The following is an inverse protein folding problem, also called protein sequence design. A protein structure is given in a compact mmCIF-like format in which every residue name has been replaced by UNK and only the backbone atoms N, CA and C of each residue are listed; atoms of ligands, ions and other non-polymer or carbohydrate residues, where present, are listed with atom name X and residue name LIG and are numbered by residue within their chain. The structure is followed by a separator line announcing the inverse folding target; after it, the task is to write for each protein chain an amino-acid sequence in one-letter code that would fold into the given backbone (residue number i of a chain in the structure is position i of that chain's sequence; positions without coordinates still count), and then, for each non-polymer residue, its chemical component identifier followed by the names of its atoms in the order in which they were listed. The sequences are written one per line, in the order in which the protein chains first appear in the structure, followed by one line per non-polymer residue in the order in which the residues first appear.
data_IF_398547315462
#
_entry.id   IF_398547315462
#
_cell.length_a   1.000
_cell.length_b   1.000
_cell.length_c   1.000
_cell.angle_alpha   90.00
_cell.angle_beta   90.00
_cell.angle_gamma   90.00
#
_symmetry.space_group_name_H-M   'P 1'
#
loop_
_entity.id
_entity.type
_entity.pdbx_description
1 polymer ?
#
# COMPACT_ATOMS: atom_id res chain seq x y z
N UNK A 1 -2.64 24.61 -8.42
CA UNK A 1 -2.33 23.49 -7.15
C UNK A 1 -2.33 22.15 -8.08
N UNK A 2 -1.08 21.82 -7.04
CA UNK A 2 -0.45 20.69 -7.55
C UNK A 2 -0.96 19.62 -7.07
N UNK A 3 -1.38 18.14 -8.03
CA UNK A 3 -2.39 17.29 -7.37
C UNK A 3 -1.37 15.70 -8.16
N UNK A 4 -1.18 15.04 -7.61
CA UNK A 4 0.01 13.81 -7.40
C UNK A 4 -1.20 13.00 -7.66
N UNK A 5 -0.87 11.98 -7.92
CA UNK A 5 -1.87 10.32 -7.98
C UNK A 5 -0.56 9.33 -7.16
N UNK A 6 -0.57 9.33 -6.22
CA UNK A 6 0.09 8.07 -6.10
C UNK A 6 -0.65 6.24 -6.00
N UNK A 7 0.25 5.60 -6.59
CA UNK A 7 -0.66 3.98 -6.95
C UNK A 7 0.57 3.04 -6.23
N UNK A 8 -0.58 2.25 -5.43
CA UNK A 8 0.52 1.03 -4.59
C UNK A 8 -0.76 0.37 -4.89
N UNK A 9 -0.92 -0.74 -5.69
CA UNK A 9 -2.40 -1.92 -6.04
C UNK A 9 -1.96 -3.51 -5.14
N UNK A 10 -1.08 -3.10 -4.52
CA UNK A 10 -0.66 -4.40 -3.11
C UNK A 10 -1.68 -4.30 -2.16
N UNK A 11 -1.31 -5.33 -1.03
CA UNK A 11 -1.63 -5.25 0.18
C UNK A 11 -1.76 -4.48 1.44
N UNK A 12 -1.98 -4.50 2.28
CA UNK A 12 -1.88 -3.99 3.69
C UNK A 12 -0.69 -3.25 3.52
N UNK A 13 0.56 -4.79 3.83
CA UNK A 13 1.64 -4.47 4.36
C UNK A 13 2.73 -3.69 3.13
N UNK A 14 2.31 -3.74 1.83
CA UNK A 14 2.93 -2.80 0.96
C UNK A 14 2.83 -1.04 0.90
N UNK A 15 0.90 -1.14 1.26
CA UNK A 15 1.17 0.20 1.46
C UNK A 15 0.93 0.92 2.73
N UNK A 16 1.36 0.33 3.38
CA UNK A 16 2.15 0.77 4.88
C UNK A 16 3.25 1.04 4.56
N UNK A 17 4.23 0.30 4.08
CA UNK A 17 5.55 0.69 3.63
C UNK A 17 6.13 1.90 2.59
N UNK A 18 5.05 1.90 1.93
CA UNK A 18 4.91 3.33 1.00
C UNK A 18 4.78 4.44 1.69
N UNK A 19 4.15 4.56 2.65
CA UNK A 19 3.82 5.76 3.57
C UNK A 19 4.88 6.77 3.34
N UNK A 20 6.13 6.89 3.90
CA UNK A 20 7.13 7.77 3.90
C UNK A 20 7.59 8.11 2.50
N UNK A 21 7.19 7.60 1.55
CA UNK A 21 7.26 8.12 0.28
C UNK A 21 6.12 8.77 -0.26
N UNK A 22 4.80 8.50 0.05
CA UNK A 22 3.90 9.26 -0.17
C UNK A 22 3.55 10.57 0.94
N UNK A 23 4.40 10.42 1.88
CA UNK A 23 4.67 11.96 2.75
C UNK A 23 5.71 12.87 2.02
N UNK A 24 6.84 12.37 1.42
CA UNK A 24 7.97 12.70 0.02
C UNK A 24 7.55 13.28 -0.22
N UNK A 25 5.99 13.15 -1.33
CA UNK A 25 5.34 13.05 -2.34
C UNK A 25 4.69 14.79 -1.92
N UNK A 26 3.85 14.44 -0.91
CA UNK A 26 2.97 15.42 -0.59
C UNK A 26 3.76 16.62 0.18
N UNK A 27 4.68 16.48 0.47
CA UNK A 27 5.37 18.12 1.10
C UNK A 27 5.30 18.82 0.13
N UNK A 28 5.49 18.72 -1.18
CA UNK A 28 5.38 19.70 -2.22
C UNK A 28 4.15 19.51 -3.13
N UNK A 29 3.27 19.05 -2.85
CA UNK A 29 1.87 18.88 -3.41
C UNK A 29 0.86 19.82 -2.51
N UNK A 30 0.39 19.83 -3.36
CA UNK A 30 -1.33 20.73 -2.62
C UNK A 30 -2.39 19.87 -2.04
N UNK A 31 -2.04 18.00 -2.84
CA UNK A 31 -3.09 17.21 -2.55
C UNK A 31 -2.17 16.00 -3.51
N UNK A 32 -2.28 14.95 -2.18
CA UNK A 32 -1.90 13.42 -2.56
C UNK A 32 -3.18 12.73 -2.40
N UNK A 33 -3.34 11.90 -3.81
CA UNK A 33 -4.78 10.87 -3.60
C UNK A 33 -3.89 9.80 -3.95
N UNK A 34 -3.97 8.55 -3.70
CA UNK A 34 -3.90 7.63 -3.24
C UNK A 34 -4.75 5.88 -3.76
N UNK A 35 -4.15 5.48 -5.54
CA UNK A 35 -4.89 4.47 -5.22
C UNK A 35 -4.53 3.13 -5.65
N UNK A 36 -5.10 2.31 -4.79
CA UNK A 36 -4.65 0.88 -4.46
C UNK A 36 -6.11 -0.03 -4.59
N UNK A 37 -5.32 -1.15 -4.18
CA UNK A 37 -6.63 -2.54 -4.61
C UNK A 37 -7.44 -2.74 -3.43
N UNK A 38 -8.27 -3.61 -3.06
CA UNK A 38 -9.43 -3.64 -2.52
C UNK A 38 -8.38 -4.23 -1.09
N UNK A 39 -8.03 -4.80 -1.42
CA UNK A 39 -6.85 -5.90 -0.45
C UNK A 39 -5.92 -4.65 0.57
N UNK A 40 -5.63 -3.24 -0.24
CA UNK A 40 -4.53 -2.08 0.40
C UNK A 40 -4.95 -1.11 1.19
N UNK A 41 -6.88 -1.29 0.61
CA UNK A 41 -7.75 -0.10 1.35
C UNK A 41 -7.46 0.19 2.85
N UNK A 42 -7.21 -0.91 3.33
CA UNK A 42 -7.37 -0.64 5.03
C UNK A 42 -6.77 0.50 5.36
N UNK A 43 -5.02 -0.20 5.29
CA UNK A 43 -4.04 0.25 5.11
C UNK A 43 -3.71 1.62 4.56
N UNK A 44 -4.29 2.30 3.33
CA UNK A 44 -4.16 3.14 2.82
C UNK A 44 -5.20 4.47 3.67
N UNK A 45 -6.23 4.21 4.40
CA UNK A 45 -7.16 4.97 5.07
C UNK A 45 -6.11 5.31 6.52
N UNK A 46 -5.24 4.47 6.85
CA UNK A 46 -4.73 4.53 7.97
C UNK A 46 -3.37 5.65 7.57
N UNK A 47 -3.20 6.19 6.13
CA UNK A 47 -1.71 6.64 6.34
C UNK A 47 -2.34 8.36 6.51
N UNK A 48 -1.58 9.62 6.64
CA UNK A 48 -1.24 10.71 7.38
C UNK A 48 -1.28 11.59 5.94
N UNK A 49 -0.56 11.38 4.65
CA UNK A 49 -0.52 12.25 3.51
C UNK A 49 -1.28 11.87 2.27
N UNK A 50 -2.47 10.93 2.79
CA UNK A 50 -3.47 10.34 1.93
C UNK A 50 -4.64 11.49 2.35
N UNK A 51 -4.92 12.55 0.74
CA UNK A 51 -6.55 13.06 1.34
C UNK A 51 -7.61 12.15 0.62
N UNK A 52 -7.46 11.67 -0.53
CA UNK A 52 -8.69 10.40 -0.94
C UNK A 52 -7.79 8.83 -1.47
N UNK A 53 -8.23 8.03 -0.83
CA UNK A 53 -8.04 6.82 -1.16
C UNK A 53 -8.96 6.35 -2.89
N UNK A 54 -8.70 5.74 -3.40
CA UNK A 54 -9.27 5.42 -4.75
C UNK A 54 -9.10 3.63 -4.36
N UNK A 55 -10.17 2.98 -5.05
CA UNK A 55 -9.88 1.13 -4.87
C UNK A 55 -9.81 0.91 -6.31
N UNK A 56 -9.26 0.26 -6.99
CA UNK A 56 -9.06 -0.39 -8.04
C UNK A 56 -8.74 -1.87 -7.63
N UNK A 57 -9.79 -3.05 -8.64
CA UNK A 57 -9.06 -4.35 -8.49
C UNK A 57 -8.77 -4.67 -9.75
N UNK A 58 -6.96 -3.89 -9.80
CA UNK A 58 -6.13 -4.54 -10.73
C UNK A 58 -5.97 -5.85 -11.56
N UNK A 59 -6.25 -6.17 -12.45
CA UNK A 59 -5.90 -7.45 -13.15
C UNK A 59 -5.16 -7.79 -13.15
N UNK A 60 -3.63 -7.22 -12.85
CA UNK A 60 -2.56 -7.61 -13.70
C UNK A 60 -1.69 -7.26 -11.96
N UNK A 61 -2.33 -7.13 -10.41
CA UNK A 61 -1.82 -7.00 -9.24
C UNK A 61 -2.50 -8.26 -8.47
N UNK A 62 -2.28 -8.52 -7.58
CA UNK A 62 -2.34 -8.95 -6.52
C UNK A 62 -1.92 -10.59 -6.82
N UNK A 63 -2.84 -11.64 -5.02
CA UNK A 63 -2.43 -13.29 -5.42
C UNK A 63 -3.00 -13.97 -6.14
N UNK A 64 -4.76 -13.34 -6.45
CA UNK A 64 -5.97 -13.97 -7.31
C UNK A 64 -6.54 -12.95 -8.04
N UNK A 65 -5.74 -11.97 -9.18
CA UNK A 65 -5.97 -11.21 -10.05
C UNK A 65 -7.51 -11.63 -10.85
N UNK A 66 -8.05 -10.68 -10.50
CA UNK A 66 -9.60 -10.71 -11.24
C UNK A 66 -9.75 -10.58 -13.08
N UNK A 67 -10.26 -11.27 -13.64
CA UNK A 67 -10.51 -10.95 -15.40
C UNK A 67 -10.77 -9.32 -15.28
N UNK A 68 -10.14 -9.09 -16.35
CA UNK A 68 -10.00 -8.12 -16.90
C UNK A 68 -11.58 -7.66 -17.56
N UNK A 69 -11.63 -6.74 -16.65
CA UNK A 69 -13.05 -5.74 -16.84
C UNK A 69 -13.24 -4.32 -17.53
N UNK A 70 -13.55 -4.59 -18.78
CA UNK A 70 -13.40 -3.08 -19.41
C UNK A 70 -14.07 -1.91 -19.06
N UNK A 71 -15.21 -2.35 -18.87
CA UNK A 71 -16.21 -1.26 -17.65
C UNK A 71 -15.66 -0.46 -16.86
N UNK A 72 -14.80 -1.77 -15.38
CA UNK A 72 -14.37 -1.26 -14.66
C UNK A 72 -12.82 -0.56 -15.03
N UNK A 73 -12.13 -0.86 -15.83
CA UNK A 73 -10.79 0.04 -16.84
C UNK A 73 -11.49 0.96 -17.12
N UNK A 74 -12.38 1.23 -17.99
CA UNK A 74 -13.24 2.84 -18.55
C UNK A 74 -13.78 3.47 -17.40
N UNK A 75 -13.87 3.23 -16.19
CA UNK A 75 -14.44 3.69 -15.31
C UNK A 75 -13.07 4.35 -14.46
N UNK A 76 -12.55 3.89 -14.02
CA UNK A 76 -11.58 4.23 -13.44
C UNK A 76 -10.62 5.19 -14.26
N UNK A 77 -9.89 5.19 -15.73
CA UNK A 77 -9.82 5.91 -16.67
C UNK A 77 -10.71 7.22 -16.45
N UNK A 78 -12.16 7.30 -16.53
CA UNK A 78 -12.78 8.72 -16.20
C UNK A 78 -12.65 9.23 -15.32
N UNK A 79 -12.40 8.76 -14.12
CA UNK A 79 -12.40 9.02 -12.53
C UNK A 79 -11.23 9.83 -12.57
N UNK A 80 -9.97 9.21 -12.99
CA UNK A 80 -9.06 9.33 -13.03
C UNK A 80 -8.74 11.21 -13.88
N UNK A 81 -9.17 11.09 -15.15
CA UNK A 81 -9.23 12.34 -15.83
C UNK A 81 -10.29 13.49 -15.12
N UNK A 82 -11.20 13.10 -15.06
CA UNK A 82 -11.86 14.11 -13.76
C UNK A 82 -11.36 14.77 -12.64
N UNK A 83 -10.09 13.86 -12.02
CA UNK A 83 -9.28 14.55 -11.55
C UNK A 83 -8.31 15.69 -11.42
N UNK A 84 -7.85 15.38 -13.04
CA UNK A 84 -6.87 16.17 -13.03
C UNK A 84 -5.49 16.27 -12.22
N UNK A 85 -4.89 15.05 -12.36
CA UNK A 85 -3.81 14.60 -11.39
C UNK A 85 -2.21 15.54 -12.79
N UNK A 86 -1.65 16.21 -11.63
CA UNK A 86 -0.16 16.46 -12.52
C UNK A 86 0.68 15.82 -12.69
N UNK A 87 0.68 14.96 -11.94
CA UNK A 87 1.50 13.57 -11.93
C UNK A 87 1.09 12.63 -11.19
N UNK A 88 1.68 11.45 -11.65
CA UNK A 88 1.39 9.52 -11.10
C UNK A 88 3.01 9.24 -10.79
N UNK A 89 2.99 8.92 -9.40
CA UNK A 89 3.93 8.05 -9.08
C UNK A 89 3.55 6.28 -9.02
N UNK A 90 3.75 6.28 -9.18
CA UNK A 90 3.50 4.11 -9.70
C UNK A 90 4.49 3.66 -8.83
N UNK A 91 3.65 2.79 -7.38
CA UNK A 91 5.12 1.88 -6.81
C UNK A 91 4.57 1.02 -6.88
N UNK A 92 5.18 0.14 -7.36
CA UNK A 92 5.16 -1.82 -7.16
C UNK A 92 6.28 -2.37 -7.11
N UNK A 93 5.94 -3.68 -6.32
CA UNK A 93 6.70 -4.82 -5.76
C UNK A 93 7.73 -5.10 -7.27
N UNK A 94 8.65 -5.37 -6.74
CA UNK A 94 9.96 -5.65 -7.80
C UNK A 94 9.60 -7.25 -8.84
N UNK A 95 8.66 -7.90 -8.51
CA UNK A 95 7.85 -8.89 -9.68
C UNK A 95 6.62 -8.36 -10.34
N UNK A 96 6.16 -6.88 -10.33
CA UNK A 96 5.11 -5.99 -10.86
C UNK A 96 5.65 -5.33 -11.69
N UNK A 97 4.50 -5.05 -12.68
CA UNK A 97 5.30 -4.23 -14.03
C UNK A 97 4.37 -3.01 -13.58
N UNK A 98 4.79 -1.89 -13.79
CA UNK A 98 3.93 -0.61 -13.70
C UNK A 98 2.90 -0.02 -14.88
N UNK A 99 3.78 -0.60 -15.74
CA UNK A 99 3.28 -0.19 -17.28
C UNK A 99 1.64 -0.49 -17.71
N UNK A 100 0.97 -1.06 -16.88
CA UNK A 100 -0.38 -1.10 -17.57
C UNK A 100 -1.20 0.27 -16.07
N UNK A 101 -0.71 0.69 -15.66
CA UNK A 101 -1.11 1.21 -14.85
C UNK A 101 -0.39 2.75 -15.22
N UNK A 102 0.85 2.84 -15.91
CA UNK A 102 1.30 3.90 -16.58
C UNK A 102 0.06 3.81 -17.90
N UNK A 103 -0.20 2.79 -18.55
CA UNK A 103 -1.01 3.14 -19.81
C UNK A 103 -2.10 4.35 -19.05
N UNK A 104 -2.65 3.55 -18.03
CA UNK A 104 -4.51 3.83 -17.53
C UNK A 104 -3.90 5.46 -17.24
N UNK A 105 -2.64 5.66 -16.51
CA UNK A 105 -2.55 7.35 -16.47
C UNK A 105 -2.28 8.07 -17.18
N UNK A 106 -1.70 7.81 -18.70
CA UNK A 106 -1.67 8.44 -20.07
C UNK A 106 -3.49 8.74 -20.77
N UNK A 107 -3.60 7.40 -20.46
CA UNK A 107 -5.27 7.62 -21.36
C UNK A 107 -6.06 8.33 -20.48
N UNK A 108 -6.00 8.71 -19.23
CA UNK A 108 -6.69 9.85 -18.18
C UNK A 108 -5.79 11.01 -18.36
N UNK A 109 -4.79 11.34 -19.36
CA UNK A 109 -4.36 12.25 -19.60
C UNK A 109 -3.28 13.32 -18.49
N UNK A 110 -2.53 12.30 -17.82
CA UNK A 110 -1.81 12.44 -16.96
C UNK A 110 -0.34 13.27 -17.71
N UNK A 111 -0.07 14.34 -17.46
CA UNK A 111 1.18 14.67 -18.20
C UNK A 111 2.72 13.78 -17.62
N UNK A 112 2.79 13.70 -16.31
CA UNK A 112 3.66 13.35 -16.28
C UNK A 112 3.76 11.78 -15.00
N UNK A 113 4.26 10.58 -15.64
CA UNK A 113 4.39 9.80 -15.13
C UNK A 113 6.09 9.13 -14.54
N UNK A 114 5.74 8.57 -13.21
CA UNK A 114 7.00 8.00 -12.81
C UNK A 114 6.61 6.71 -12.11
N UNK A 115 8.06 5.47 -12.28
CA UNK A 115 7.83 4.51 -11.78
C UNK A 115 9.33 3.64 -12.06
N UNK A 116 8.95 2.63 -11.41
CA UNK A 116 10.44 1.73 -11.59
C UNK A 116 9.93 1.00 -12.22
N UNK A 117 10.72 0.72 -13.28
CA UNK A 117 10.67 -0.25 -14.46
C UNK A 117 11.82 -0.85 -15.26
N UNK A 118 11.84 -2.48 -14.95
CA UNK A 118 12.54 -3.20 -15.63
C UNK A 118 12.64 -3.27 -16.78
N UNK A 119 11.32 -2.87 -17.35
CA UNK A 119 11.23 -3.32 -19.30
C UNK A 119 11.30 -1.59 -19.64
N UNK A 120 11.23 -1.70 -21.00
CA UNK A 120 11.44 -0.30 -21.64
C UNK A 120 10.08 0.23 -21.87
N UNK A 121 9.92 1.57 -21.51
CA UNK A 121 8.46 1.57 -20.90
C UNK A 121 7.82 2.83 -22.38
N UNK A 122 8.53 2.97 -23.27
CA UNK A 122 8.15 3.52 -24.33
C UNK A 122 8.02 5.42 -23.72
N UNK A 123 6.69 5.62 -24.37
CA UNK A 123 6.06 7.09 -23.45
C UNK A 123 5.48 7.13 -22.62
N UNK A 124 5.22 5.57 -22.05
CA UNK A 124 4.65 5.73 -20.81
C UNK A 124 5.23 6.52 -19.49
N UNK A 125 6.32 6.35 -19.54
CA UNK A 125 7.19 7.17 -18.37
C UNK A 125 8.17 8.33 -18.76
N UNK A 126 7.80 9.47 -18.01
CA UNK A 126 8.37 10.62 -17.93
C UNK A 126 9.89 9.78 -16.72
N UNK A 127 9.77 9.63 -15.95
CA UNK A 127 11.21 8.75 -14.92
C UNK A 127 10.65 7.17 -14.90
N UNK A 128 11.84 6.74 -15.98
CA UNK A 128 12.29 5.56 -15.30
C UNK A 128 13.32 5.08 -14.72
N UNK A 129 12.55 5.19 -13.19
CA UNK A 129 13.58 4.81 -12.29
C UNK A 129 14.35 3.37 -12.30
N UNK A 130 15.29 2.96 -11.76
CA UNK A 130 15.91 1.54 -11.66
C UNK A 130 16.23 1.43 -10.13
N UNK A 131 15.47 0.32 -9.47
CA UNK A 131 16.32 -0.19 -8.04
C UNK A 131 17.12 -0.67 -7.83
N UNK A 132 18.06 0.25 -7.24
CA UNK A 132 19.17 -0.16 -6.63
C UNK A 132 18.94 -1.63 -5.82
N UNK A 133 19.51 -3.08 -5.86
CA UNK A 133 19.70 -3.67 -5.42
C UNK A 133 19.78 -4.15 -3.67
N UNK A 134 19.36 -4.78 -3.07
CA UNK A 134 19.05 -5.01 -1.82
C UNK A 134 18.63 -3.74 -1.28
N UNK A 135 17.85 -2.81 -1.72
CA UNK A 135 17.17 -2.02 -0.43
C UNK A 135 16.08 -2.26 -0.14
N UNK A 136 15.54 -2.00 0.91
CA UNK A 136 14.24 -2.50 1.95
C UNK A 136 13.21 -1.41 1.22
N UNK A 137 12.23 -2.43 1.19
CA UNK A 137 10.94 -1.72 0.43
C UNK A 137 10.42 -0.18 0.72
N UNK A 138 10.46 0.15 2.44
CA UNK A 138 10.63 1.68 2.72
C UNK A 138 11.66 2.39 1.37
N UNK A 139 13.02 2.19 1.45
CA UNK A 139 13.65 3.04 0.91
C UNK A 139 14.12 3.03 -0.40
N UNK A 140 13.67 1.72 -0.96
CA UNK A 140 13.01 1.62 -2.62
C UNK A 140 12.00 2.80 -3.06
N UNK A 141 10.71 2.85 -2.11
CA UNK A 141 9.43 3.75 -2.36
C UNK A 141 10.30 5.29 -2.26
N UNK A 142 10.98 5.33 -1.12
CA UNK A 142 11.32 6.57 -0.79
C UNK A 142 12.60 7.17 -2.10
N UNK A 143 13.74 6.61 -2.79
CA UNK A 143 14.53 6.35 -3.61
C UNK A 143 13.51 6.86 -5.14
N UNK A 144 11.87 6.19 -4.97
CA UNK A 144 11.60 6.17 -6.31
C UNK A 144 10.78 7.64 -5.76
N UNK A 145 10.26 7.72 -4.62
CA UNK A 145 9.37 9.36 -4.58
C UNK A 145 10.58 10.82 -4.98
N UNK A 146 11.80 10.36 -4.62
CA UNK A 146 13.00 11.36 -4.92
C UNK A 146 13.13 11.53 -6.04
N UNK A 147 13.38 10.33 -7.26
CA UNK A 147 13.64 10.29 -8.18
C UNK A 147 11.97 11.30 -9.19
N UNK A 148 11.10 11.04 -8.68
CA UNK A 148 9.98 11.55 -8.67
C UNK A 148 9.87 13.30 -8.57
N UNK A 149 10.95 13.90 -8.01
CA UNK A 149 10.41 15.34 -7.14
C UNK A 149 10.28 15.59 -5.87
N UNK A 150 9.87 14.38 -4.70
CA UNK A 150 9.75 14.45 -3.51
C UNK A 150 10.57 14.58 -3.11
N UNK A 151 10.84 15.41 -1.83
CA UNK A 151 11.26 15.31 -0.58
C UNK A 151 10.71 15.12 0.87
N UNK A 152 11.60 14.38 1.31
CA UNK A 152 10.84 14.22 3.02
C UNK A 152 10.59 15.44 3.48
N UNK A 153 9.77 15.89 4.49
CA UNK A 153 10.10 17.32 5.21
C UNK A 153 11.30 17.39 6.23
N UNK A 154 11.72 18.26 6.52
CA UNK A 154 12.73 18.91 7.72
C UNK A 154 12.08 17.50 8.97
N UNK A 155 12.88 17.19 9.97
CA UNK A 155 12.54 16.18 10.68
C UNK A 155 11.87 15.32 10.77
N UNK A 156 11.01 14.86 9.43
CA UNK A 156 10.77 13.48 9.14
C UNK A 156 11.75 12.28 8.90
N UNK A 157 12.13 11.44 9.58
CA UNK A 157 13.25 10.62 9.61
C UNK A 157 12.51 9.02 8.78
N UNK A 158 11.88 9.46 7.73
CA UNK A 158 10.87 8.23 6.89
C UNK A 158 10.92 6.99 7.52
N UNK A 159 10.22 7.14 8.73
CA UNK A 159 10.00 6.25 10.02
C UNK A 159 8.42 5.81 9.04
N UNK A 160 7.79 4.62 9.43
CA UNK A 160 6.32 4.18 9.58
C UNK A 160 5.63 4.80 10.41
N UNK A 161 4.20 5.47 9.73
CA UNK A 161 3.69 6.63 10.70
C UNK A 161 2.37 6.16 10.13
N UNK A 162 1.11 6.13 11.21
CA UNK A 162 -0.12 5.98 10.70
C UNK A 162 -0.63 7.54 11.14
N UNK A 163 -2.14 8.05 10.90
CA UNK A 163 -3.12 9.14 11.08
C UNK A 163 -3.66 8.57 12.70
N UNK A 164 -3.45 9.74 13.15
CA UNK A 164 -4.35 10.01 14.34
C UNK A 164 -5.29 10.54 14.77
N UNK A 165 -6.17 10.77 15.67
CA UNK A 165 -6.54 9.70 16.63
C UNK A 165 -6.71 8.48 15.51
N UNK A 166 -6.19 7.35 16.26
CA UNK A 166 -6.84 6.01 15.57
C UNK A 166 -8.12 5.39 16.23
N UNK A 167 -9.39 5.19 15.88
CA UNK A 167 -10.12 4.54 16.11
C UNK A 167 -9.86 3.60 17.54
N UNK A 168 -10.98 3.98 18.44
CA UNK A 168 -11.33 3.16 20.02
C UNK A 168 -11.51 2.15 19.70
N UNK A 169 -10.16 1.22 20.48
CA UNK A 169 -10.56 -0.18 20.43
C UNK A 169 -10.83 -0.88 21.82
N UNK A 170 -10.84 -0.13 23.20
CA UNK A 170 -10.81 -0.15 24.14
C UNK A 170 -11.81 -1.10 24.69
N UNK A 171 -12.63 -1.23 23.73
CA UNK A 171 -13.61 -2.79 23.96
C UNK A 171 -13.57 -4.08 23.08
N UNK A 172 -12.48 -3.93 22.56
CA UNK A 172 -11.91 -5.29 21.93
C UNK A 172 -10.56 -5.91 22.55
N UNK A 173 -9.83 -4.93 23.39
CA UNK A 173 -8.71 -5.29 24.07
C UNK A 173 -8.74 -5.23 25.86
N UNK A 174 -7.94 -6.19 26.64
CA UNK A 174 -8.04 -5.84 27.84
C UNK A 174 -7.65 -4.98 28.27
N UNK A 175 -7.76 -4.17 29.78
CA UNK A 175 -7.07 -3.64 30.51
C UNK A 175 -6.09 -3.78 31.31
N UNK A 176 -5.73 -4.93 31.02
CA UNK A 176 -4.38 -5.55 31.38
C UNK A 176 -3.32 -5.65 29.99
N UNK A 177 -2.13 -5.52 30.51
CA UNK A 177 -1.11 -6.05 29.39
C UNK A 177 -1.09 -6.98 28.71
N UNK A 178 -1.20 -7.18 27.43
CA UNK A 178 -1.58 -8.31 25.92
C UNK A 178 -0.73 -8.74 25.13
N UNK A 179 -0.71 -9.34 24.50
CA UNK A 179 0.11 -9.74 23.33
C UNK A 179 -1.23 -10.20 22.20
N UNK A 180 -0.75 -9.51 21.22
CA UNK A 180 -1.67 -9.63 19.87
C UNK A 180 -0.99 -11.15 19.09
N UNK A 181 -1.58 -11.87 18.78
CA UNK A 181 -1.02 -13.02 18.21
C UNK A 181 -1.84 -12.87 16.95
N UNK A 182 -1.27 -12.72 15.22
CA UNK A 182 -1.97 -12.99 14.75
C UNK A 182 -1.54 -14.06 13.53
N UNK A 183 -2.22 -15.52 13.50
CA UNK A 183 -1.18 -16.48 13.18
C UNK A 183 -1.54 -17.14 11.55
N UNK A 184 -2.16 -15.91 11.23
CA UNK A 184 -2.65 -16.17 9.34
C UNK A 184 -1.90 -15.28 8.40
N UNK A 185 -1.50 -15.48 7.34
CA UNK A 185 -1.15 -14.97 6.47
C UNK A 185 -2.05 -14.92 5.14
N UNK A 186 -1.69 -13.77 3.97
CA UNK A 186 -2.47 -14.25 3.24
C UNK A 186 -2.11 -15.46 2.06
N UNK A 187 -0.80 -15.86 2.10
CA UNK A 187 -0.31 -17.40 1.78
C UNK A 187 -0.13 -18.32 2.93
N UNK A 188 -1.21 -19.45 2.64
CA UNK A 188 -0.68 -20.46 4.02
C UNK A 188 0.26 -21.03 4.00
N UNK A 189 0.97 -21.42 3.56
CA UNK A 189 2.46 -21.51 3.50
C UNK A 189 3.38 -20.77 4.76
N UNK A 190 3.21 -19.62 4.80
CA UNK A 190 3.47 -18.55 5.29
C UNK A 190 2.90 -18.52 6.82
N UNK A 191 1.72 -19.25 7.15
CA UNK A 191 1.54 -19.35 8.22
C UNK A 191 1.63 -20.03 9.22
N UNK A 192 1.90 -20.00 10.94
CA UNK A 192 2.24 -21.59 11.40
C UNK A 192 1.04 -22.73 11.20
N UNK A 193 1.13 -23.73 11.13
CA UNK A 193 0.55 -24.63 11.47
C UNK A 193 -0.52 -24.02 12.77
N UNK A 194 -2.24 -24.61 12.76
CA UNK A 194 -2.95 -24.82 13.77
C UNK A 194 -2.67 -24.64 14.88
N UNK A 195 -2.40 -26.12 15.37
CA UNK A 195 -1.08 -26.65 16.37
C UNK A 195 -0.75 -25.59 17.10
N UNK A 196 0.55 -25.54 16.43
CA UNK A 196 1.62 -24.72 16.24
C UNK A 196 0.91 -23.25 17.08
N UNK A 197 0.22 -22.72 16.27
CA UNK A 197 -0.84 -21.28 17.28
C UNK A 197 -1.08 -21.69 18.06
N UNK A 198 -1.94 -22.38 18.44
CA UNK A 198 -2.76 -23.18 19.69
C UNK A 198 -1.54 -23.20 20.60
N UNK A 199 -0.33 -23.86 20.55
CA UNK A 199 1.27 -24.30 21.75
C UNK A 199 1.19 -22.30 22.10
N UNK A 200 1.56 -21.64 21.04
CA UNK A 200 2.41 -20.21 21.14
C UNK A 200 1.27 -19.65 22.25
N UNK A 201 -0.12 -19.63 21.39
CA UNK A 201 -0.93 -18.81 22.63
C UNK A 201 -0.73 -19.72 23.93
N UNK A 202 -1.34 -21.17 24.31
CA UNK A 202 -1.29 -21.93 25.25
C UNK A 202 0.21 -21.34 25.96
N UNK A 203 1.26 -21.12 25.52
CA UNK A 203 2.47 -21.03 26.77
C UNK A 203 2.54 -19.71 26.64
N UNK A 204 2.25 -18.70 25.87
CA UNK A 204 2.04 -17.14 26.25
C UNK A 204 0.89 -16.98 27.38
N UNK A 205 -0.24 -17.85 27.81
CA UNK A 205 -1.11 -17.69 28.61
C UNK A 205 -0.22 -18.23 30.07
N UNK A 206 0.48 -19.51 30.06
CA UNK A 206 0.58 -20.22 31.01
C UNK A 206 1.93 -19.16 31.79
N UNK A 207 2.48 -18.26 30.97
CA UNK A 207 3.27 -17.26 31.45
C UNK A 207 2.53 -15.99 31.96
N UNK A 208 1.60 -16.27 31.92
CA UNK A 208 0.52 -15.09 32.53
C UNK A 208 0.01 -13.56 31.39
N UNK A 209 0.43 -14.03 29.78
CA UNK A 209 -0.23 -12.95 29.60
C UNK A 209 -1.74 -13.02 29.15
N UNK A 210 -2.22 -12.11 29.49
CA UNK A 210 -3.55 -11.92 28.48
C UNK A 210 -3.34 -12.18 26.43
N UNK A 211 -3.87 -12.75 25.57
CA UNK A 211 -3.54 -13.15 24.52
C UNK A 211 -4.70 -12.67 23.68
N UNK A 212 -4.38 -11.88 22.74
CA UNK A 212 -5.54 -11.83 21.86
C UNK A 212 -5.25 -12.29 20.71
N UNK A 213 -6.08 -13.26 20.00
CA UNK A 213 -6.03 -13.50 18.25
C UNK A 213 -6.81 -12.91 17.10
N UNK A 214 -5.90 -12.14 16.25
CA UNK A 214 -6.39 -11.69 15.19
C UNK A 214 -6.47 -12.30 14.16
N UNK A 215 -7.36 -12.01 13.18
CA UNK A 215 -7.94 -12.47 11.60
C UNK A 215 -8.58 -11.52 10.94
N UNK A 216 -9.05 -12.24 9.69
CA UNK A 216 -9.83 -11.57 8.59
C UNK A 216 -11.02 -12.51 8.77
N UNK A 217 -12.39 -12.06 8.17
CA UNK A 217 -13.51 -12.81 8.11
C UNK A 217 -13.16 -14.22 8.02
N UNK A 218 -12.18 -14.98 7.10
CA UNK A 218 -11.97 -16.31 6.43
C UNK A 218 -11.23 -16.90 7.70
N UNK A 219 -10.99 -16.09 8.23
CA UNK A 219 -9.71 -17.05 9.20
C UNK A 219 -10.62 -17.04 10.76
N UNK A 220 -11.34 -16.86 10.92
CA UNK A 220 -12.69 -17.05 12.29
C UNK A 220 -12.35 -18.71 12.93
N UNK A 221 -12.53 -19.97 11.82
CA UNK A 221 -12.28 -20.61 12.27
C UNK A 221 -10.69 -21.24 12.85
N UNK A 222 -9.28 -20.46 12.38
CA UNK A 222 -8.39 -20.17 12.72
C UNK A 222 -7.44 -19.59 14.23
N UNK A 223 -8.31 -18.75 14.50
CA UNK A 223 -8.38 -17.50 15.30
C UNK A 223 -8.96 -17.96 16.85
#
# INVERSE_FOLDING_TARGET
MSRVLAVRLDSDGDVLLTGPALRALAASADRLDLLVSPAGRAAAELLPAVAEVLVFDAPWSGYAPAPVDAGAVHALVDSLAARRYDRAVIFTSFHQSPLPTALLARLAGIGFVAATSEDYPGSLLDVRHRRPDGLHEVEAALDLAHAAGGALPDGDRGRLAVRGPLPPVDHLVPAAPYVVLHPCASVPARSPEPGHAAAIAAALRAAGWAVLVTGGRGERELA
#
